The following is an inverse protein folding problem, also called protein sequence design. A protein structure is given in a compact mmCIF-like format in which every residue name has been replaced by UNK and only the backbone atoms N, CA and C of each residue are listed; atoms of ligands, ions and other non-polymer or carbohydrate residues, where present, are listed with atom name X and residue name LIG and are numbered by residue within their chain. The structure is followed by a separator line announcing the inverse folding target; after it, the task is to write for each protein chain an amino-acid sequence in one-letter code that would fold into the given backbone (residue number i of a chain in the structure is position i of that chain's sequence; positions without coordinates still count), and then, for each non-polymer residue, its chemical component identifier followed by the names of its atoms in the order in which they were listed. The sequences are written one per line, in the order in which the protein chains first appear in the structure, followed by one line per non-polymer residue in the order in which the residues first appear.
data_IF_777649026646
#
_entry.id   IF_777649026646
#
_cell.length_a   1.000
_cell.length_b   1.000
_cell.length_c   1.000
_cell.angle_alpha   90.00
_cell.angle_beta   90.00
_cell.angle_gamma   90.00
#
_symmetry.space_group_name_H-M   'P 1'
#
loop_
_entity.id
_entity.type
_entity.pdbx_description
1 polymer ?
#
# COMPACT_ATOMS: atom_id res chain seq x y z
N UNK A 1 -5.45 3.16 -3.39
CA UNK A 1 -6.06 2.66 -2.03
C UNK A 1 -5.38 3.17 -0.65
N UNK A 2 -3.91 3.14 -0.79
CA UNK A 2 -2.84 4.01 -0.46
C UNK A 2 -2.89 5.40 0.10
N UNK A 3 -3.61 6.39 -0.72
CA UNK A 3 -3.56 7.92 0.24
C UNK A 3 -4.60 7.55 1.23
N UNK A 4 -5.84 6.98 0.44
CA UNK A 4 -7.03 6.82 1.48
C UNK A 4 -6.98 6.31 2.33
N UNK A 5 -5.78 5.21 2.55
CA UNK A 5 -5.14 4.36 4.05
C UNK A 5 -4.70 5.03 4.89
N UNK A 6 -3.69 5.98 4.29
CA UNK A 6 -2.52 7.34 5.17
C UNK A 6 -3.77 8.08 5.32
N UNK A 7 -4.15 8.83 4.73
CA UNK A 7 -5.79 9.59 4.97
C UNK A 7 -6.35 9.34 6.08
N UNK A 8 -6.72 7.95 6.18
CA UNK A 8 -7.66 7.24 6.82
C UNK A 8 -6.76 7.44 8.23
N UNK A 9 -5.67 6.91 8.20
CA UNK A 9 -4.85 7.19 9.47
C UNK A 9 -5.05 8.49 10.21
N UNK A 10 -4.61 9.70 9.63
CA UNK A 10 -4.41 11.02 9.83
C UNK A 10 -6.28 11.74 10.39
N UNK A 11 -7.14 11.22 9.86
CA UNK A 11 -8.36 11.23 10.27
C UNK A 11 -8.72 10.79 11.57
N UNK A 12 -8.48 9.32 11.80
CA UNK A 12 -9.20 8.98 12.76
C UNK A 12 -8.21 8.76 13.92
N UNK A 13 -6.09 10.11 13.75
CA UNK A 13 -5.86 10.35 14.85
C UNK A 13 -6.42 11.68 15.20
N UNK A 14 -7.06 12.29 14.08
CA UNK A 14 -7.54 13.82 14.68
C UNK A 14 -8.85 13.57 15.35
N UNK A 15 -9.71 12.45 14.87
CA UNK A 15 -10.74 12.07 15.75
C UNK A 15 -10.53 11.66 17.31
N UNK A 16 -9.21 10.90 17.54
CA UNK A 16 -8.98 10.02 18.72
C UNK A 16 -8.54 11.50 19.51
N UNK A 17 -7.90 12.48 18.92
CA UNK A 17 -7.46 13.59 19.42
C UNK A 17 -8.47 14.85 20.18
N UNK A 18 -9.78 14.59 19.25
CA UNK A 18 -11.17 15.47 19.74
C UNK A 18 -11.88 14.95 20.85
N UNK A 19 -11.88 13.10 21.32
CA UNK A 19 -12.41 12.45 22.17
C UNK A 19 -11.31 13.08 23.58
N UNK A 20 -10.21 12.56 23.27
CA UNK A 20 -9.52 13.16 24.45
C UNK A 20 -9.51 14.49 24.66
N UNK A 21 -9.84 15.45 24.09
CA UNK A 21 -10.18 16.78 24.55
C UNK A 21 -11.52 17.28 24.90
N UNK A 22 -12.46 15.74 25.03
CA UNK A 22 -13.47 15.72 25.42
C UNK A 22 -13.96 15.36 26.59
N UNK A 23 -12.78 14.91 27.51
CA UNK A 23 -12.71 14.37 28.72
C UNK A 23 -13.27 15.74 29.71
N UNK A 24 -14.07 14.99 30.87
CA UNK A 24 -14.64 16.32 31.89
C UNK A 24 -14.38 15.02 32.96
N UNK A 25 -14.47 16.42 34.48
CA UNK A 25 -14.56 15.83 35.26
C UNK A 25 -15.71 15.12 35.94
N UNK A 26 -16.12 14.26 36.32
CA UNK A 26 -17.28 13.72 37.28
C UNK A 26 -16.91 13.04 38.74
N UNK A 27 -18.01 13.46 39.46
CA UNK A 27 -17.52 13.32 41.16
C UNK A 27 -18.43 12.26 41.58
N UNK A 28 -18.16 10.98 42.02
CA UNK A 28 -18.50 9.88 42.58
C UNK A 28 -19.49 9.78 43.85
N UNK A 29 -20.92 9.97 43.52
CA UNK A 29 -21.70 10.26 44.72
C UNK A 29 -21.38 9.30 45.60
N UNK A 30 -20.67 8.22 45.83
CA UNK A 30 -20.84 6.88 46.82
C UNK A 30 -19.02 7.37 47.71
N UNK A 31 -17.77 7.80 46.95
CA UNK A 31 -16.95 8.14 46.90
C UNK A 31 -16.25 9.22 47.73
N UNK A 32 -17.35 10.61 46.92
CA UNK A 32 -16.44 11.73 46.76
C UNK A 32 -15.15 12.12 45.81
N UNK A 33 -14.46 11.35 45.38
CA UNK A 33 -13.67 11.01 44.55
C UNK A 33 -14.31 11.92 43.33
N UNK A 34 -13.41 12.68 42.89
CA UNK A 34 -13.10 13.06 41.40
C UNK A 34 -12.36 12.07 40.40
N UNK A 35 -13.38 12.22 39.27
CA UNK A 35 -12.34 10.60 38.14
C UNK A 35 -12.94 11.44 36.78
N UNK A 36 -11.55 11.21 36.01
CA UNK A 36 -11.88 11.81 34.39
C UNK A 36 -12.89 10.48 33.69
N UNK A 37 -13.92 11.31 33.01
CA UNK A 37 -15.41 10.69 32.06
C UNK A 37 -14.97 11.07 30.42
N UNK A 38 -15.02 9.86 29.95
CA UNK A 38 -15.21 9.99 28.54
C UNK A 38 -16.69 9.95 28.34
N UNK A 39 -17.60 9.75 27.06
CA UNK A 39 -18.52 9.20 26.88
C UNK A 39 -18.16 8.33 26.21
N UNK A 40 -18.20 6.84 26.00
CA UNK A 40 -18.20 5.53 26.10
C UNK A 40 -18.71 5.14 24.31
N UNK A 41 -19.36 6.40 23.77
CA UNK A 41 -20.20 6.02 22.24
C UNK A 41 -19.16 6.53 21.85
N UNK A 42 -18.39 7.78 22.04
CA UNK A 42 -17.34 8.24 20.96
C UNK A 42 -16.02 6.85 21.42
N UNK A 43 -15.63 6.69 22.30
CA UNK A 43 -14.34 5.41 22.23
C UNK A 43 -14.67 4.05 21.40
N UNK A 44 -16.07 3.86 21.53
CA UNK A 44 -16.65 2.75 20.77
C UNK A 44 -16.58 2.76 19.11
N UNK A 45 -17.56 4.33 18.84
CA UNK A 45 -17.17 4.37 17.35
C UNK A 45 -15.79 4.60 16.57
N UNK A 46 -15.21 5.65 17.65
CA UNK A 46 -13.54 5.39 17.39
C UNK A 46 -13.13 3.88 16.74
N UNK A 47 -13.41 3.19 17.89
CA UNK A 47 -12.70 1.63 17.89
C UNK A 47 -13.63 0.61 16.83
N UNK A 48 -14.42 0.70 16.37
CA UNK A 48 -15.11 0.44 15.17
C UNK A 48 -13.98 0.80 14.12
N UNK A 49 -14.25 1.82 13.59
CA UNK A 49 -13.41 2.47 12.96
C UNK A 49 -11.91 2.05 12.36
N UNK A 50 -11.05 2.05 14.05
CA UNK A 50 -9.77 1.55 13.79
C UNK A 50 -9.68 -0.24 13.62
N UNK A 51 -10.84 -0.81 14.26
CA UNK A 51 -10.87 -2.08 13.36
C UNK A 51 -11.39 -2.65 12.23
N UNK A 52 -12.01 -1.50 11.34
CA UNK A 52 -12.10 -1.66 9.67
C UNK A 52 -10.90 -1.13 9.39
N UNK A 53 -10.32 0.00 9.65
CA UNK A 53 -8.91 -0.26 9.21
C UNK A 53 -7.99 -1.18 9.34
N UNK A 54 -7.73 -1.98 10.15
CA UNK A 54 -7.04 -2.76 10.54
C UNK A 54 -8.23 -4.11 9.76
N UNK A 55 -8.44 -4.47 9.59
CA UNK A 55 -9.32 -4.91 8.26
C UNK A 55 -8.82 -4.80 7.12
N UNK A 56 -8.83 -3.69 6.89
CA UNK A 56 -8.51 -4.06 5.40
C UNK A 56 -7.00 -3.72 5.35
N UNK A 57 -6.11 -3.92 5.90
CA UNK A 57 -4.81 -3.72 6.15
C UNK A 57 -4.46 -5.34 6.10
N UNK A 58 -5.59 -6.25 6.12
CA UNK A 58 -5.26 -7.95 5.66
C UNK A 58 -4.40 -8.26 6.99
N UNK A 59 -3.97 -9.51 6.78
CA UNK A 59 -2.93 -10.32 7.20
C UNK A 59 -1.73 -9.60 8.13
N UNK A 60 -1.36 -8.69 7.74
CA UNK A 60 -0.26 -7.77 8.07
C UNK A 60 -0.41 -6.84 9.45
N UNK A 61 -1.90 -6.55 9.31
CA UNK A 61 -2.41 -6.19 10.89
C UNK A 61 -2.99 -6.90 11.52
N UNK A 62 -3.37 -8.17 11.16
CA UNK A 62 -3.82 -9.49 12.06
C UNK A 62 -3.41 -9.66 13.63
N UNK A 63 -2.35 -9.51 13.32
CA UNK A 63 -1.60 -9.53 14.93
C UNK A 63 -2.30 -8.17 15.74
N UNK A 64 -2.13 -6.53 15.02
CA UNK A 64 -2.62 -5.43 15.99
C UNK A 64 -3.98 -5.72 16.13
N UNK A 65 -4.51 -6.86 15.49
CA UNK A 65 -6.26 -6.22 15.35
C UNK A 65 -6.26 -7.19 16.60
N UNK A 66 -5.54 -8.43 16.44
CA UNK A 66 -5.77 -9.18 17.83
C UNK A 66 -5.51 -8.81 18.77
N UNK A 67 -4.46 -7.90 18.89
CA UNK A 67 -4.06 -7.20 20.20
C UNK A 67 -4.82 -5.95 20.08
N UNK A 68 -5.27 -5.73 19.30
CA UNK A 68 -6.39 -4.23 19.87
C UNK A 68 -7.49 -4.76 20.44
N UNK A 69 -8.29 -5.56 19.80
CA UNK A 69 -9.62 -6.20 20.37
C UNK A 69 -9.34 -6.73 21.58
N UNK A 70 -8.26 -7.36 22.18
CA UNK A 70 -8.25 -8.12 23.16
C UNK A 70 -7.85 -7.04 24.25
N UNK A 71 -7.58 -5.67 23.85
CA UNK A 71 -6.98 -3.91 24.61
C UNK A 71 -8.20 -3.57 24.78
N UNK A 72 -9.51 -3.95 24.18
CA UNK A 72 -10.74 -3.23 24.38
C UNK A 72 -11.62 -4.06 25.15
N UNK A 73 -11.39 -5.16 25.43
CA UNK A 73 -11.87 -5.69 26.91
C UNK A 73 -12.27 -4.92 28.06
N UNK A 74 -12.86 -5.02 29.07
CA UNK A 74 -13.18 -3.93 30.43
C UNK A 74 -12.16 -5.15 31.49
N UNK A 75 -10.71 -4.13 31.98
CA UNK A 75 -10.57 -5.05 33.15
C UNK A 75 -10.90 -4.44 34.32
N UNK A 76 -10.89 -4.97 35.42
CA UNK A 76 -11.14 -4.76 36.61
C UNK A 76 -10.74 -3.42 37.48
N UNK A 77 -11.63 -3.08 37.71
CA UNK A 77 -11.01 -1.12 38.00
C UNK A 77 -10.50 -0.24 36.99
N UNK A 78 -11.45 -0.87 35.16
CA UNK A 78 -10.85 0.17 34.28
C UNK A 78 -11.39 1.24 34.07
N UNK A 79 -11.22 2.74 33.65
CA UNK A 79 -12.12 3.38 33.41
C UNK A 79 -11.68 3.48 31.64
N UNK A 80 -13.26 3.67 31.03
CA UNK A 80 -13.29 4.37 29.53
C UNK A 80 -11.53 4.99 29.19
N UNK A 81 -11.41 6.32 30.12
CA UNK A 81 -9.97 6.97 30.01
C UNK A 81 -8.82 5.60 29.71
N UNK A 82 -8.54 4.88 30.60
CA UNK A 82 -7.58 3.91 30.66
C UNK A 82 -7.51 3.02 29.55
N UNK A 83 -9.05 2.55 29.15
CA UNK A 83 -9.05 1.78 27.89
C UNK A 83 -8.86 2.54 26.62
N UNK A 84 -9.43 4.14 26.26
CA UNK A 84 -8.73 4.64 25.47
C UNK A 84 -7.22 4.75 25.03
N UNK A 85 -6.45 4.76 26.59
CA UNK A 85 -4.81 5.28 26.36
C UNK A 85 -4.32 3.88 25.84
N UNK A 86 -5.17 2.98 26.34
CA UNK A 86 -4.32 1.73 25.87
C UNK A 86 -4.19 1.30 24.32
N UNK A 87 -6.30 1.55 23.60
CA UNK A 87 -6.51 1.21 22.51
C UNK A 87 -5.42 2.56 21.29
N UNK A 88 -5.21 3.91 22.40
CA UNK A 88 -4.42 4.82 21.34
C UNK A 88 -2.87 4.24 21.34
N UNK A 89 -2.10 3.78 22.39
CA UNK A 89 -1.03 3.12 21.92
C UNK A 89 -0.94 2.29 20.87
N UNK A 90 -1.48 1.32 20.57
CA UNK A 90 -1.76 0.44 19.90
C UNK A 90 -2.06 0.50 18.18
N UNK A 91 -3.02 1.81 18.16
CA UNK A 91 -2.99 2.46 16.92
C UNK A 91 -2.39 3.06 16.21
N UNK A 92 -1.18 4.16 17.31
CA UNK A 92 0.12 4.71 16.94
C UNK A 92 1.12 3.78 16.47
N UNK A 93 1.34 2.96 17.04
CA UNK A 93 2.21 1.78 16.88
C UNK A 93 1.74 1.26 15.69
N UNK A 94 0.51 1.24 15.19
CA UNK A 94 0.32 0.54 13.58
C UNK A 94 1.00 1.32 12.95
N UNK A 95 0.18 3.04 13.22
CA UNK A 95 0.12 3.58 12.23
C UNK A 95 1.99 4.37 12.18
N UNK A 96 2.70 3.87 12.77
CA UNK A 96 4.21 4.66 12.67
C UNK A 96 5.00 3.22 11.68
N UNK A 97 4.00 2.26 12.43
CA UNK A 97 4.68 0.72 11.46
C UNK A 97 4.68 0.89 10.00
N UNK A 98 3.28 1.36 9.43
CA UNK A 98 2.76 1.58 8.18
C UNK A 98 3.66 2.87 7.36
N UNK A 99 3.57 3.97 8.96
CA UNK A 99 4.27 5.34 8.20
C UNK A 99 5.84 4.76 7.38
N UNK A 100 6.38 3.95 8.63
CA UNK A 100 7.98 3.50 8.25
C UNK A 100 7.66 2.32 7.43
N UNK A 101 7.25 1.77 6.76
CA UNK A 101 7.32 0.58 5.82
C UNK A 101 7.40 -0.47 6.34
N UNK A 102 7.43 -0.88 7.88
CA UNK A 102 7.62 -2.12 8.37
C UNK A 102 6.33 -2.94 7.95
N UNK A 103 5.44 -2.45 7.37
CA UNK A 103 4.25 -3.37 6.81
C UNK A 103 4.81 -3.71 5.27
N UNK A 104 5.71 -4.98 5.12
CA UNK A 104 6.30 -4.85 3.74
C UNK A 104 5.44 -5.56 2.53
N UNK A 105 4.57 -5.94 3.06
CA UNK A 105 3.90 -6.64 2.12
C UNK A 105 2.86 -5.39 1.60
N UNK A 106 2.63 -4.38 2.47
CA UNK A 106 1.56 -3.38 1.99
C UNK A 106 2.17 -2.45 1.23
N UNK A 107 3.54 -2.27 0.93
CA UNK A 107 4.00 -1.97 -0.58
C UNK A 107 4.07 -2.26 -1.21
N UNK A 108 3.79 -3.59 -1.17
CA UNK A 108 3.97 -4.65 -2.97
C UNK A 108 2.60 -4.57 -3.21
N UNK A 109 1.58 -4.47 -1.89
CA UNK A 109 -0.34 -4.96 -2.38
C UNK A 109 -0.31 -3.33 -3.07
N UNK A 110 -0.15 -1.76 -2.30
CA UNK A 110 0.06 -0.71 -2.53
C UNK A 110 0.33 -0.75 -4.35
N UNK A 111 1.87 -1.24 -4.45
CA UNK A 111 2.17 -1.33 -6.02
C UNK A 111 1.60 -2.11 -7.07
N UNK A 112 0.71 -3.18 -6.43
CA UNK A 112 -0.22 -4.38 -7.04
C UNK A 112 -1.08 -3.36 -7.45
N UNK A 113 -1.59 -2.74 -6.62
CA UNK A 113 -3.10 -1.94 -7.10
C UNK A 113 -2.59 -0.83 -8.13
N UNK A 114 -1.61 -0.19 -7.63
CA UNK A 114 -1.17 1.29 -8.90
C UNK A 114 -1.07 0.70 -9.70
N UNK A 115 -0.10 -0.75 -9.93
CA UNK A 115 -0.07 -1.10 -11.04
C UNK A 115 -1.09 -1.58 -11.93
N UNK A 116 -1.98 -2.14 -11.29
CA UNK A 116 -2.88 -2.67 -12.02
C UNK A 116 -4.18 -1.34 -12.80
N UNK A 117 -4.21 0.12 -12.03
CA UNK A 117 -4.69 1.08 -12.05
C UNK A 117 -3.92 1.55 -13.30
N UNK A 118 -2.81 1.61 -13.92
CA UNK A 118 -1.99 1.90 -14.74
C UNK A 118 -1.93 0.59 -16.05
N UNK A 119 -1.74 -0.50 -15.80
CA UNK A 119 -2.30 -1.00 -16.88
C UNK A 119 -4.09 -1.24 -17.43
N UNK A 120 -5.07 -0.97 -16.52
CA UNK A 120 -6.38 -0.72 -17.07
C UNK A 120 -6.02 0.30 -17.70
N UNK A 121 -5.52 1.32 -17.54
CA UNK A 121 -5.34 2.77 -18.68
C UNK A 121 -4.83 2.09 -19.87
N UNK A 122 -3.31 1.68 -19.71
CA UNK A 122 -2.99 1.41 -20.60
C UNK A 122 -3.80 0.31 -21.59
N UNK A 123 -4.99 -0.10 -21.15
CA UNK A 123 -5.78 -1.39 -21.68
C UNK A 123 -6.86 -0.68 -22.39
N UNK A 124 -7.15 0.77 -21.35
CA UNK A 124 -8.71 1.99 -22.06
C UNK A 124 -7.75 2.28 -23.45
N UNK A 125 -6.41 2.88 -23.07
CA UNK A 125 -6.18 3.52 -23.96
C UNK A 125 -5.39 2.69 -25.11
N UNK A 126 -5.19 1.40 -25.23
CA UNK A 126 -5.54 0.74 -26.81
C UNK A 126 -6.07 0.55 -26.65
N UNK A 127 -7.77 -0.04 -26.49
CA UNK A 127 -8.91 -0.16 -27.08
C UNK A 127 -9.42 1.16 -27.84
N UNK A 128 -9.11 2.06 -27.16
CA UNK A 128 -9.55 3.60 -28.10
C UNK A 128 -8.02 4.03 -29.05
N UNK A 129 -7.46 3.01 -29.54
CA UNK A 129 -6.79 2.49 -30.60
C UNK A 129 -5.30 3.64 -30.30
N UNK A 130 -4.97 4.31 -29.56
CA UNK A 130 -3.85 4.85 -28.89
C UNK A 130 -2.61 3.79 -28.11
N UNK A 131 -2.29 3.36 -29.97
CA UNK A 131 -1.24 1.97 -28.94
C UNK A 131 0.03 2.43 -28.71
N UNK A 132 0.49 3.85 -29.11
CA UNK A 132 1.93 4.73 -28.55
C UNK A 132 1.83 4.80 -27.10
N UNK A 133 0.34 5.28 -26.85
CA UNK A 133 0.03 5.89 -24.99
C UNK A 133 0.20 4.63 -24.09
N UNK A 134 -0.61 3.54 -24.95
CA UNK A 134 -0.80 1.98 -24.26
C UNK A 134 0.78 1.59 -23.77
N UNK A 135 1.56 1.61 -24.46
CA UNK A 135 2.86 1.05 -24.72
C UNK A 135 3.72 2.16 -24.08
N UNK A 136 4.16 3.19 -23.87
CA UNK A 136 4.47 4.17 -22.70
C UNK A 136 3.68 3.93 -21.67
N UNK A 137 2.44 3.68 -21.12
CA UNK A 137 1.82 3.92 -19.67
C UNK A 137 2.31 1.82 -18.99
N UNK A 138 2.49 0.80 -19.75
CA UNK A 138 2.52 -0.35 -19.80
C UNK A 138 4.33 0.15 -19.70
N UNK A 139 5.06 0.63 -20.45
CA UNK A 139 6.61 0.56 -20.33
C UNK A 139 6.66 1.03 -18.84
N UNK A 140 6.04 2.19 -18.44
CA UNK A 140 6.60 2.76 -17.23
C UNK A 140 5.92 1.81 -15.83
N UNK A 141 4.83 0.90 -16.06
CA UNK A 141 4.85 0.18 -15.12
C UNK A 141 5.94 -1.10 -15.36
N UNK A 142 6.34 -1.52 -16.36
CA UNK A 142 7.67 -2.53 -16.50
C UNK A 142 8.52 -1.94 -15.85
N UNK A 143 9.21 -0.75 -15.92
CA UNK A 143 10.35 -0.34 -15.07
C UNK A 143 10.41 0.14 -14.16
N UNK A 144 9.44 0.76 -13.36
CA UNK A 144 8.87 0.85 -11.71
C UNK A 144 9.16 -0.87 -10.95
N UNK A 145 8.46 -1.47 -11.98
CA UNK A 145 8.89 -3.00 -11.29
C UNK A 145 10.64 -3.38 -10.90
N UNK A 146 11.18 -3.15 -12.72
CA UNK A 146 12.88 -3.77 -12.18
C UNK A 146 13.21 -2.66 -11.69
N UNK A 147 13.14 -1.31 -11.38
CA UNK A 147 13.65 -0.56 -9.63
C UNK A 147 13.30 -0.87 -8.76
N UNK A 148 11.83 -1.30 -8.23
CA UNK A 148 11.75 -1.92 -7.33
C UNK A 148 12.70 -3.32 -6.90
N UNK A 149 12.63 -4.04 -8.34
CA UNK A 149 13.39 -5.35 -7.84
C UNK A 149 14.99 -5.05 -7.59
N UNK A 150 15.04 -4.06 -8.47
CA UNK A 150 16.80 -3.92 -8.43
C UNK A 150 16.82 -3.22 -6.65
N UNK A 151 15.98 -2.37 -6.19
CA UNK A 151 16.25 -2.10 -4.85
C UNK A 151 15.93 -3.34 -3.42
N UNK A 152 15.26 -4.72 -3.95
CA UNK A 152 15.21 -5.81 -3.07
C UNK A 152 16.36 -5.93 -3.45
N UNK A 153 17.24 -6.09 -4.05
CA UNK A 153 18.28 -6.74 -4.28
C UNK A 153 19.40 -6.14 -4.30
N UNK A 154 19.45 -4.81 -3.51
CA UNK A 154 20.28 -3.79 -3.60
C UNK A 154 21.05 -3.23 -4.81
N UNK A 155 21.09 -3.40 -5.92
CA UNK A 155 21.44 -2.98 -6.89
C UNK A 155 21.05 -1.36 -7.55
N UNK A 156 22.07 -0.64 -7.93
CA UNK A 156 21.59 0.69 -8.22
C UNK A 156 20.89 0.77 -9.63
N UNK A 157 20.14 1.61 -9.33
CA UNK A 157 18.95 2.02 -10.46
C UNK A 157 19.66 2.42 -11.91
N UNK A 158 19.37 2.47 -13.02
CA UNK A 158 19.86 3.02 -13.80
C UNK A 158 18.69 2.83 -15.40
N UNK A 159 19.33 2.38 -16.78
CA UNK A 159 18.53 2.56 -17.67
C UNK A 159 17.63 0.98 -17.56
N UNK A 160 16.59 0.53 -18.03
CA UNK A 160 15.88 -0.76 -18.30
C UNK A 160 16.70 -1.51 -18.59
N UNK A 161 17.84 -1.78 -19.78
CA UNK A 161 18.20 -2.55 -20.33
C UNK A 161 19.56 -2.47 -18.96
N UNK A 162 20.43 -1.59 -18.22
CA UNK A 162 21.13 -2.24 -17.68
C UNK A 162 20.16 -2.86 -16.26
N UNK A 163 19.35 -2.41 -15.55
CA UNK A 163 18.62 -2.82 -14.35
C UNK A 163 18.32 -4.46 -15.13
N UNK A 164 17.93 -4.89 -16.22
CA UNK A 164 17.44 -6.01 -16.65
C UNK A 164 18.41 -6.54 -16.41
N UNK A 165 20.04 -6.18 -17.34
CA UNK A 165 21.34 -6.98 -17.40
C UNK A 165 21.72 -7.64 -16.27
N UNK A 166 21.57 -6.79 -14.92
CA UNK A 166 22.19 -6.29 -13.46
C UNK A 166 21.28 -7.57 -12.40
N UNK A 167 19.87 -7.45 -12.49
CA UNK A 167 18.84 -8.55 -12.08
C UNK A 167 19.24 -9.74 -12.70
N UNK A 168 19.34 -9.71 -13.76
CA UNK A 168 20.01 -11.38 -14.50
C UNK A 168 21.02 -11.69 -13.65
N UNK A 169 22.15 -11.18 -14.03
CA UNK A 169 23.36 -11.62 -12.92
C UNK A 169 23.16 -12.14 -11.95
N UNK A 170 22.41 -10.74 -11.23
CA UNK A 170 22.31 -11.70 -9.74
C UNK A 170 20.65 -12.96 -9.32
N UNK A 171 20.53 -13.38 -10.18
CA UNK A 171 19.48 -14.47 -10.39
C UNK A 171 18.14 -13.99 -9.80
N UNK A 172 17.78 -13.09 -10.14
CA UNK A 172 16.48 -12.62 -9.74
C UNK A 172 15.37 -13.33 -10.50
N UNK A 173 15.89 -13.69 -11.91
CA UNK A 173 14.94 -14.36 -13.30
C UNK A 173 15.95 -14.50 -14.01
N UNK A 174 15.51 -15.88 -14.53
CA UNK A 174 15.89 -16.57 -15.70
C UNK A 174 16.31 -15.96 -17.10
N UNK A 175 17.17 -16.61 -17.99
CA UNK A 175 17.09 -16.21 -19.33
C UNK A 175 16.40 -15.93 -19.99
N UNK A 176 15.46 -17.18 -20.32
CA UNK A 176 14.16 -16.75 -20.61
C UNK A 176 13.53 -14.97 -20.38
N UNK A 177 13.24 -15.18 -19.13
CA UNK A 177 12.60 -13.57 -18.44
C UNK A 177 13.41 -12.61 -19.18
N UNK A 178 14.86 -12.17 -19.04
CA UNK A 178 15.36 -11.34 -19.41
C UNK A 178 15.48 -11.35 -21.17
N UNK A 179 15.32 -12.03 -21.48
CA UNK A 179 14.94 -12.13 -23.30
C UNK A 179 13.62 -11.27 -23.22
N UNK A 180 12.60 -11.23 -22.48
CA UNK A 180 11.45 -10.69 -23.01
C UNK A 180 11.04 -9.43 -22.70
N UNK A 181 12.27 -9.35 -20.90
CA UNK A 181 11.99 -8.18 -20.52
C UNK A 181 12.82 -6.95 -21.77
N UNK A 182 13.63 -7.65 -22.67
CA UNK A 182 14.73 -6.74 -23.66
C UNK A 182 13.41 -6.64 -24.59
N UNK A 183 12.94 -7.25 -25.21
CA UNK A 183 11.98 -6.99 -26.35
C UNK A 183 10.71 -5.79 -26.04
N UNK A 184 10.55 -5.82 -24.16
CA UNK A 184 9.81 -4.80 -23.71
C UNK A 184 10.12 -3.86 -23.86
N UNK A 185 11.33 -3.53 -23.51
CA UNK A 185 11.96 -2.16 -23.49
C UNK A 185 12.93 -2.06 -24.65
N UNK A 186 12.37 -2.65 -25.96
CA UNK A 186 12.59 -2.21 -27.45
C UNK A 186 11.30 -1.14 -27.90
N UNK A 187 10.09 -1.76 -27.49
CA UNK A 187 8.53 -1.48 -27.47
C UNK A 187 8.66 -0.39 -26.85
N UNK A 188 8.61 -0.11 -25.25
CA UNK A 188 8.76 1.10 -24.84
C UNK A 188 10.15 1.99 -25.09
N UNK A 189 10.86 1.95 -25.41
CA UNK A 189 11.80 2.96 -25.93
C UNK A 189 11.16 3.97 -27.42
N UNK A 190 10.92 2.70 -28.42
CA UNK A 190 10.72 3.50 -29.62
C UNK A 190 9.34 4.24 -29.67
N UNK A 191 8.37 3.86 -28.10
CA UNK A 191 7.12 4.43 -28.18
C UNK A 191 7.59 5.93 -27.06
N UNK A 192 8.03 5.52 -26.57
CA UNK A 192 8.49 6.70 -25.41
C UNK A 192 9.85 8.18 -26.58
N UNK A 193 10.24 7.63 -27.65
CA UNK A 193 10.78 8.35 -28.60
C UNK A 193 9.77 8.50 -29.50
N UNK A 194 8.67 8.81 -29.94
CA UNK A 194 7.84 8.98 -30.95
C UNK A 194 8.12 7.88 -32.15
N UNK A 195 8.17 7.00 -32.23
CA UNK A 195 8.93 6.17 -33.28
C UNK A 195 7.55 5.03 -33.20
N UNK A 196 6.16 5.15 -33.85
CA UNK A 196 5.56 4.48 -33.78
C UNK A 196 5.62 3.11 -35.20
N UNK A 197 6.25 3.40 -35.88
CA UNK A 197 6.81 3.09 -37.12
C UNK A 197 7.26 1.60 -36.66
N UNK A 198 8.25 1.64 -35.44
CA UNK A 198 9.13 0.48 -35.06
C UNK A 198 8.34 -0.56 -34.16
N UNK A 199 6.90 -0.08 -34.24
CA UNK A 199 6.21 -1.36 -33.50
C UNK A 199 4.71 -1.41 -33.76
N UNK A 200 4.28 -2.69 -33.98
CA UNK A 200 2.77 -3.25 -34.37
C UNK A 200 1.69 -2.52 -33.10
N UNK A 201 0.76 -2.57 -33.21
CA UNK A 201 -0.62 -2.52 -32.17
C UNK A 201 -0.63 -3.86 -31.29
N UNK A 202 -0.40 -5.13 -32.08
CA UNK A 202 -0.10 -6.49 -32.10
C UNK A 202 1.14 -6.45 -30.86
N UNK A 203 2.07 -6.29 -31.16
CA UNK A 203 2.92 -6.01 -29.98
C UNK A 203 2.55 -5.49 -29.00
N UNK A 204 2.32 -4.16 -29.16
CA UNK A 204 1.35 -3.26 -27.99
C UNK A 204 0.93 -4.32 -27.13
N UNK A 205 -0.79 -4.63 -27.74
CA UNK A 205 -1.21 -5.66 -26.88
C UNK A 205 -0.43 -6.94 -26.07
N UNK A 206 0.86 -7.66 -26.84
CA UNK A 206 1.34 -8.56 -26.22
C UNK A 206 2.06 -7.72 -24.92
N UNK A 207 2.43 -6.49 -25.15
CA UNK A 207 3.08 -6.06 -24.29
C UNK A 207 2.73 -5.73 -22.85
N UNK A 208 1.37 -5.45 -23.01
CA UNK A 208 0.48 -5.35 -22.34
C UNK A 208 0.25 -6.37 -21.56
N UNK A 209 0.12 -7.42 -21.82
CA UNK A 209 -0.04 -9.16 -21.40
C UNK A 209 1.35 -9.66 -20.52
N UNK A 210 2.25 -8.92 -21.28
CA UNK A 210 3.46 -9.72 -20.79
C UNK A 210 4.15 -8.75 -19.32
N UNK A 211 3.80 -8.28 -19.47
CA UNK A 211 4.15 -6.70 -18.28
C UNK A 211 3.32 -7.30 -16.92
N UNK A 212 2.13 -7.51 -17.61
CA UNK A 212 0.58 -8.32 -16.43
C UNK A 212 1.83 -9.46 -15.67
N UNK A 213 1.91 -9.96 -16.54
CA UNK A 213 2.31 -11.71 -16.35
C UNK A 213 3.58 -11.28 -15.69
N UNK A 214 4.65 -10.58 -16.13
CA UNK A 214 5.75 -10.02 -15.33
C UNK A 214 5.60 -9.61 -13.84
N UNK A 215 4.83 -8.85 -13.36
CA UNK A 215 3.88 -8.52 -12.10
C UNK A 215 3.71 -9.08 -11.01
N UNK A 216 2.56 -10.27 -11.73
CA UNK A 216 2.06 -11.41 -10.80
C UNK A 216 3.13 -12.20 -10.58
N UNK A 217 4.29 -12.71 -11.20
CA UNK A 217 5.41 -13.47 -11.14
C UNK A 217 6.20 -12.53 -9.91
N UNK A 218 6.26 -11.60 -10.45
CA UNK A 218 7.24 -10.82 -9.05
C UNK A 218 6.67 -10.30 -7.92
N UNK A 219 5.66 -9.49 -7.67
CA UNK A 219 4.64 -9.26 -6.67
C UNK A 219 4.10 -10.44 -6.03
N UNK A 220 4.78 -12.14 -5.67
CA UNK A 220 4.25 -13.01 -5.09
C UNK A 220 5.71 -13.14 -3.75
#
# INVERSE_FOLDING_TARGET
MTAMIARRFVELEQQLEEILASKTHRNSSYTGSSYEHIESDLVLNWGVKVKSLFERLGSEAASQLKTFIEAEEYRSFDSEVDRLKRLRAIFLATKEDFEGGYLVSYRNLVQAEVFSNELEQAEELFRNSYATAAAVIAGVVLETTLRDLCSTHELEHGSLNKMNDDLAKVGAYNASQKKRITALAAIRNSAAHGKPEEFTAADVRSMIDDVERFLTATLQ
#
